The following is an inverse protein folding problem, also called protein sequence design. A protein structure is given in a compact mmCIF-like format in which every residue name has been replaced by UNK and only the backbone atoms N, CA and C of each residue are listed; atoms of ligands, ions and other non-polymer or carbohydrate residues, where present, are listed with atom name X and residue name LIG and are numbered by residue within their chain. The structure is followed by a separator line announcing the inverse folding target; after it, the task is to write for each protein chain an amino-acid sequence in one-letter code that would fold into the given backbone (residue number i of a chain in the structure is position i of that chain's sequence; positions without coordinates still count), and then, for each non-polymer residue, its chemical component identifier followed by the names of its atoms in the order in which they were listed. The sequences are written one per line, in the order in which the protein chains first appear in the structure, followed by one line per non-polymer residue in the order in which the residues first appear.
data_IF_006348929061
#
_entry.id   IF_006348929061
#
_cell.length_a   1.000
_cell.length_b   1.000
_cell.length_c   1.000
_cell.angle_alpha   90.00
_cell.angle_beta   90.00
_cell.angle_gamma   90.00
#
_symmetry.space_group_name_H-M   'P 1'
#
loop_
_entity.id
_entity.type
_entity.pdbx_description
1 polymer ?
#
# COMPACT_ATOMS: atom_id res chain seq x y z
N UNK A 1 10.06 11.20 19.89
CA UNK A 1 8.93 10.12 18.60
C UNK A 1 7.57 10.68 18.82
N UNK A 2 7.10 10.75 17.59
CA UNK A 2 5.48 10.68 17.81
C UNK A 2 5.05 10.07 17.72
N UNK A 3 3.80 9.73 18.62
CA UNK A 3 3.05 8.91 18.69
C UNK A 3 2.49 8.10 17.89
N UNK A 4 2.57 6.79 17.39
CA UNK A 4 1.97 6.34 16.01
C UNK A 4 0.45 6.99 15.52
N UNK A 5 -0.34 6.99 16.73
CA UNK A 5 -1.75 7.24 16.93
C UNK A 5 -2.11 8.63 16.01
N UNK A 6 -1.48 10.00 15.97
CA UNK A 6 -1.17 10.91 15.37
C UNK A 6 -1.56 10.96 13.71
N UNK A 7 -0.59 10.04 12.97
CA UNK A 7 -0.46 9.52 12.12
C UNK A 7 -1.62 8.62 11.53
N UNK A 8 -2.40 8.58 11.95
CA UNK A 8 -3.62 7.47 11.55
C UNK A 8 -4.59 7.84 12.14
N UNK A 9 -5.05 8.57 12.63
CA UNK A 9 -6.20 9.52 13.79
C UNK A 9 -7.27 9.30 12.84
N UNK A 10 -7.13 9.84 11.66
CA UNK A 10 -8.70 9.69 10.69
C UNK A 10 -9.07 8.34 9.93
N UNK A 11 -8.59 6.76 10.88
CA UNK A 11 -8.73 5.49 10.07
C UNK A 11 -9.39 5.14 11.89
N UNK A 12 -9.88 3.96 11.04
CA UNK A 12 -11.08 3.57 12.18
C UNK A 12 -10.75 1.95 12.28
N UNK A 13 -9.65 1.43 11.75
CA UNK A 13 -9.23 0.27 11.62
C UNK A 13 -7.80 0.04 12.66
N UNK A 14 -7.40 0.87 13.06
CA UNK A 14 -6.01 1.03 13.66
C UNK A 14 -5.79 -0.77 14.09
N UNK A 15 -4.80 -1.09 14.23
CA UNK A 15 -4.08 -2.50 15.06
C UNK A 15 -4.19 -3.54 14.01
N UNK A 16 -5.57 -3.23 13.73
CA UNK A 16 -5.84 -4.70 12.84
C UNK A 16 -4.88 -4.68 11.25
N UNK A 17 -5.22 -3.83 10.63
CA UNK A 17 -4.50 -3.71 9.63
C UNK A 17 -2.66 -3.83 9.61
N UNK A 18 -2.13 -3.42 10.73
CA UNK A 18 -0.55 -3.56 11.37
C UNK A 18 -0.27 -4.95 11.61
N UNK A 19 -1.08 -5.78 11.56
CA UNK A 19 -1.06 -7.35 11.96
C UNK A 19 -1.62 -8.22 10.81
N UNK A 20 -2.08 -7.51 9.65
CA UNK A 20 -2.50 -8.30 9.21
C UNK A 20 -1.33 -8.84 7.96
N UNK A 21 -1.47 -9.79 6.89
CA UNK A 21 -0.93 -10.26 5.48
C UNK A 21 -1.86 -9.88 4.52
N UNK A 22 -1.52 -9.21 3.14
CA UNK A 22 -2.26 -9.34 2.07
C UNK A 22 -1.86 -10.07 1.48
N UNK A 23 -1.98 -10.55 0.39
CA UNK A 23 -1.36 -11.41 -0.82
C UNK A 23 -2.33 -10.62 -2.24
N UNK A 24 -1.41 -10.17 -2.87
CA UNK A 24 -1.85 -8.94 -4.35
C UNK A 24 -1.40 -9.81 -5.41
N UNK A 25 -2.12 -10.96 -6.59
CA UNK A 25 -2.08 -11.49 -7.57
C UNK A 25 -2.17 -10.17 -8.40
N UNK A 26 -1.51 -10.19 -9.58
CA UNK A 26 -1.20 -9.76 -10.91
C UNK A 26 -1.49 -7.95 -10.30
N UNK A 27 -0.04 -7.48 -10.35
CA UNK A 27 -0.28 -5.79 -9.85
C UNK A 27 0.13 -5.15 -11.22
N UNK A 28 -1.20 -5.07 -11.66
CA UNK A 28 -1.40 -3.67 -12.77
C UNK A 28 -1.57 -2.56 -11.89
N UNK A 29 -1.79 -1.48 -13.05
CA UNK A 29 -2.19 -0.03 -12.76
C UNK A 29 -3.17 -0.24 -10.96
N UNK A 30 -3.93 -0.82 -11.72
CA UNK A 30 -5.07 -0.75 -10.63
C UNK A 30 -4.60 -1.50 -9.02
N UNK A 31 -3.87 -2.48 -9.30
CA UNK A 31 -3.33 -3.54 -8.18
C UNK A 31 -2.23 -2.25 -7.51
N UNK A 32 -1.23 -1.70 -8.36
CA UNK A 32 -0.34 -0.63 -7.89
C UNK A 32 -1.25 0.70 -6.67
N UNK A 33 -2.24 1.12 -7.13
CA UNK A 33 -2.98 2.01 -6.41
C UNK A 33 -3.73 1.43 -5.14
N UNK A 34 -4.23 0.33 -5.34
CA UNK A 34 -4.67 -0.15 -4.24
C UNK A 34 -3.49 -0.49 -3.03
N UNK A 35 -2.19 -1.18 -3.70
CA UNK A 35 -1.21 -1.07 -2.80
C UNK A 35 -0.71 0.44 -1.91
N UNK A 36 -0.51 1.46 -2.66
CA UNK A 36 -0.68 2.57 -2.18
C UNK A 36 -1.16 2.98 -1.02
N UNK A 37 -2.34 3.02 -1.44
CA UNK A 37 -3.49 3.16 -0.40
C UNK A 37 -3.47 2.12 1.26
N UNK A 38 -2.56 0.56 0.86
CA UNK A 38 -2.25 -0.17 2.14
C UNK A 38 -1.44 0.11 2.31
N UNK A 39 -0.22 0.43 1.81
CA UNK A 39 0.72 1.00 2.41
C UNK A 39 0.65 2.17 3.51
N UNK A 40 -0.15 3.32 2.88
CA UNK A 40 -0.58 4.81 3.57
C UNK A 40 -1.63 4.35 4.28
N UNK A 41 -2.45 2.75 4.82
CA UNK A 41 -3.26 2.23 5.93
C UNK A 41 -2.23 1.83 7.28
N UNK A 42 -1.07 2.19 6.72
CA UNK A 42 -0.06 0.80 7.49
C UNK A 42 -0.55 -0.63 7.93
N UNK A 43 -0.10 -1.33 7.05
CA UNK A 43 -0.37 -2.72 6.37
C UNK A 43 0.61 -3.12 6.92
N UNK A 44 0.25 -4.63 8.03
CA UNK A 44 1.49 -5.38 8.60
C UNK A 44 2.80 -6.01 7.31
N UNK A 45 1.91 -6.84 6.36
CA UNK A 45 3.10 -7.35 5.40
C UNK A 45 2.02 -7.45 3.79
N UNK A 46 2.74 -7.27 3.24
CA UNK A 46 2.54 -7.40 1.32
C UNK A 46 3.20 -8.37 1.19
N UNK A 47 2.78 -9.48 0.46
CA UNK A 47 3.18 -10.31 -0.86
C UNK A 47 2.60 -10.09 -2.20
N UNK A 48 3.47 -9.38 -2.93
CA UNK A 48 3.07 -9.17 -4.44
C UNK A 48 3.50 -10.93 -5.36
N UNK A 49 2.52 -10.94 -6.11
CA UNK A 49 2.32 -12.49 -6.92
C UNK A 49 2.38 -12.12 -8.80
N UNK A 50 3.40 -11.86 -9.13
CA UNK A 50 3.38 -11.14 -10.95
C UNK A 50 3.67 -12.37 -11.60
N UNK A 51 2.90 -13.18 -12.31
CA UNK A 51 2.59 -14.19 -13.26
C UNK A 51 3.42 -13.70 -14.45
N UNK A 52 2.97 -12.17 -14.93
CA UNK A 52 3.47 -11.52 -16.42
C UNK A 52 4.89 -11.03 -15.92
N UNK A 53 5.58 -11.11 -17.58
CA UNK A 53 6.70 -10.27 -17.57
C UNK A 53 6.31 -8.64 -17.27
N UNK A 54 6.89 -8.35 -16.95
CA UNK A 54 6.44 -6.70 -16.74
C UNK A 54 7.17 -5.77 -18.65
N UNK A 55 6.30 -5.20 -18.88
CA UNK A 55 5.93 -4.49 -20.45
C UNK A 55 6.46 -3.05 -20.25
N UNK A 56 7.53 -2.11 -20.55
CA UNK A 56 7.77 -0.74 -20.53
C UNK A 56 6.84 -0.02 -20.32
N UNK A 57 5.76 -0.13 -21.09
CA UNK A 57 4.45 0.43 -21.22
C UNK A 57 3.49 0.69 -20.27
N UNK A 58 3.37 -0.43 -19.51
CA UNK A 58 2.70 -1.22 -18.27
C UNK A 58 3.28 -0.35 -16.67
N UNK A 59 4.58 0.17 -17.15
CA UNK A 59 5.20 0.75 -16.14
C UNK A 59 4.78 2.02 -15.36
N UNK A 60 3.87 2.13 -14.35
CA UNK A 60 3.08 3.78 -13.64
C UNK A 60 4.13 4.12 -12.55
N UNK A 61 4.13 5.44 -12.29
CA UNK A 61 4.79 5.58 -11.24
C UNK A 61 3.52 6.15 -10.13
N UNK A 62 4.31 5.73 -8.85
CA UNK A 62 3.49 5.65 -7.79
C UNK A 62 3.95 6.14 -6.99
N UNK A 63 3.56 7.59 -6.88
CA UNK A 63 3.43 8.69 -5.61
C UNK A 63 3.14 8.15 -4.59
N UNK A 64 4.15 7.94 -3.41
CA UNK A 64 3.80 7.30 -2.15
C UNK A 64 3.85 8.94 -1.11
N UNK A 65 3.96 9.89 -1.54
CA UNK A 65 4.02 10.97 -0.49
C UNK A 65 3.03 11.75 -1.05
N UNK A 66 1.67 11.74 -1.17
CA UNK A 66 0.70 11.95 -1.22
C UNK A 66 0.04 12.47 0.29
N UNK A 67 -0.30 13.75 -0.10
CA UNK A 67 -0.35 14.23 1.76
C UNK A 67 0.96 14.65 2.56
N UNK A 68 1.68 14.42 2.49
CA UNK A 68 3.09 14.83 2.98
C UNK A 68 3.87 16.13 2.51
N UNK A 69 3.04 17.09 3.12
CA UNK A 69 4.06 18.80 2.78
C UNK A 69 5.05 18.46 3.35
#
# INVERSE_FOLDING_TARGET
MMEPKAKYDRQLIQGTLEEASICLLNCGPIGSNALKNLVLGGVGSITIVEGSKLVDDSMVNLDINDGVD
#
